data_IF_645020401485
#
_entry.id   IF_645020401485
#
_cell.length_a   1.000
_cell.length_b   1.000
_cell.length_c   1.000
_cell.angle_alpha   90.00
_cell.angle_beta   90.00
_cell.angle_gamma   90.00
#
_symmetry.space_group_name_H-M   'P 1'
#
loop_
_entity.id
_entity.type
_entity.pdbx_description
1 polymer ?
#
# COMPACT_ATOMS: atom_id res chain seq x y z
N UNK A 1 -26.02 -61.60 28.46
CA UNK A 1 -25.39 -60.05 28.14
C UNK A 1 -26.32 -59.39 27.81
N UNK A 2 -26.22 -58.07 28.53
CA UNK A 2 -26.59 -57.08 28.27
C UNK A 2 -25.77 -55.80 28.13
N UNK A 3 -25.73 -54.98 26.91
CA UNK A 3 -25.36 -53.60 26.79
C UNK A 3 -25.65 -53.03 27.65
N UNK A 4 -24.97 -51.75 27.71
CA UNK A 4 -25.08 -50.29 28.22
C UNK A 4 -25.23 -50.11 27.40
N UNK A 5 -26.45 -48.39 27.52
CA UNK A 5 -27.07 -47.44 26.87
C UNK A 5 -26.14 -45.96 26.82
N UNK A 6 -25.59 -45.59 25.66
CA UNK A 6 -24.14 -44.87 25.66
C UNK A 6 -25.40 -43.53 26.12
N UNK A 7 -25.94 -42.75 26.35
CA UNK A 7 -26.65 -41.88 26.54
C UNK A 7 -26.61 -41.54 28.28
N UNK A 8 -25.70 -40.80 28.59
CA UNK A 8 -25.77 -40.50 30.63
C UNK A 8 -24.39 -38.74 29.55
N UNK A 9 -25.40 -37.82 29.99
CA UNK A 9 -24.49 -36.58 28.99
C UNK A 9 -24.42 -35.88 30.76
N UNK A 10 -23.79 -36.00 31.46
CA UNK A 10 -23.39 -35.04 32.47
C UNK A 10 -24.05 -33.48 32.43
N UNK A 11 -24.61 -33.03 33.00
CA UNK A 11 -25.38 -31.18 32.94
C UNK A 11 -23.90 -30.39 33.52
N UNK A 12 -23.73 -29.18 32.96
CA UNK A 12 -22.27 -28.26 33.21
C UNK A 12 -22.67 -27.66 34.49
N UNK A 13 -21.52 -27.18 34.71
CA UNK A 13 -21.70 -26.84 36.71
C UNK A 13 -22.59 -24.97 36.40
N UNK A 14 -22.89 -24.61 37.71
CA UNK A 14 -23.98 -23.27 37.33
C UNK A 14 -22.50 -22.20 37.23
N UNK A 15 -23.00 -21.08 36.91
CA UNK A 15 -21.99 -19.82 36.92
C UNK A 15 -21.53 -19.06 38.63
N UNK A 16 -20.51 -18.72 38.47
CA UNK A 16 -20.33 -18.20 39.66
C UNK A 16 -21.23 -16.42 40.18
N UNK A 17 -21.39 -16.44 40.95
CA UNK A 17 -22.06 -15.06 41.79
C UNK A 17 -21.39 -14.08 41.65
N UNK A 18 -22.06 -12.78 41.07
CA UNK A 18 -21.70 -11.56 40.97
C UNK A 18 -20.59 -11.08 42.14
N UNK A 19 -19.21 -10.60 42.11
CA UNK A 19 -18.89 -10.21 42.83
C UNK A 19 -19.06 -8.58 42.97
N UNK A 20 -19.47 -7.95 44.58
CA UNK A 20 -19.99 -7.18 45.31
C UNK A 20 -18.77 -5.83 45.30
N UNK A 21 -19.72 -4.69 44.55
CA UNK A 21 -19.29 -3.23 44.41
C UNK A 21 -18.26 -3.01 45.99
N UNK A 22 -16.94 -2.73 45.51
CA UNK A 22 -16.11 -1.52 46.90
C UNK A 22 -16.23 -0.38 46.65
N UNK A 23 -17.11 0.12 47.60
CA UNK A 23 -17.37 1.89 47.69
C UNK A 23 -16.26 2.50 48.19
N UNK A 24 -15.60 2.98 47.24
CA UNK A 24 -14.62 3.96 47.90
C UNK A 24 -15.62 5.21 48.41
N UNK A 25 -14.53 6.06 49.66
CA UNK A 25 -15.25 7.14 50.24
C UNK A 25 -14.91 8.38 49.90
N UNK A 26 -16.05 8.87 49.76
CA UNK A 26 -16.25 10.84 49.16
C UNK A 26 -15.35 11.73 50.51
N UNK A 27 -14.38 12.02 49.92
CA UNK A 27 -13.71 13.03 50.72
C UNK A 27 -14.68 14.58 51.14
N UNK A 28 -15.39 14.60 52.21
CA UNK A 28 -15.93 16.30 52.56
C UNK A 28 -15.00 17.43 51.88
N UNK A 29 -15.91 18.21 51.22
CA UNK A 29 -15.58 19.83 51.63
C UNK A 29 -15.46 20.17 52.93
N UNK A 30 -15.22 21.25 52.92
CA UNK A 30 -15.55 22.36 54.41
C UNK A 30 -15.16 21.79 55.55
N UNK A 31 -13.70 22.17 55.71
CA UNK A 31 -13.40 23.47 56.97
C UNK A 31 -11.80 23.99 56.75
N UNK A 32 -11.76 24.66 57.88
CA UNK A 32 -10.66 25.51 57.97
C UNK A 32 -9.84 26.50 56.75
N UNK A 33 -10.52 27.19 56.63
CA UNK A 33 -9.85 29.24 56.37
C UNK A 33 -9.11 29.27 57.39
N UNK A 34 -7.88 29.77 57.14
CA UNK A 34 -7.05 30.25 57.93
C UNK A 34 -6.56 31.68 56.67
N UNK A 35 -6.50 32.69 56.97
CA UNK A 35 -5.67 33.50 55.82
C UNK A 35 -4.08 33.40 56.31
N UNK A 36 -3.58 32.71 55.23
CA UNK A 36 -1.56 32.72 55.12
C UNK A 36 -1.45 34.48 54.39
N UNK A 37 -0.52 34.72 55.47
CA UNK A 37 0.55 35.63 55.15
C UNK A 37 0.89 35.88 53.80
N UNK A 38 1.53 36.45 53.01
CA UNK A 38 2.31 36.04 51.69
C UNK A 38 3.81 36.26 52.03
N UNK A 39 4.64 35.41 51.63
CA UNK A 39 5.47 35.53 51.43
C UNK A 39 6.39 35.73 50.38
N UNK A 40 7.10 36.89 50.17
CA UNK A 40 7.58 37.31 49.22
C UNK A 40 8.48 36.58 47.83
N UNK A 41 8.08 37.26 47.01
CA UNK A 41 8.92 37.00 45.45
C UNK A 41 9.41 35.98 45.79
N UNK A 42 8.81 34.73 45.05
CA UNK A 42 9.19 33.34 44.30
C UNK A 42 8.67 33.75 42.68
N UNK A 43 9.88 34.42 41.40
CA UNK A 43 9.87 33.83 40.10
C UNK A 43 9.43 33.12 39.61
N UNK A 44 7.87 33.26 39.14
CA UNK A 44 7.60 32.02 38.28
C UNK A 44 8.35 31.42 37.38
N UNK A 45 8.46 29.83 37.20
CA UNK A 45 9.03 29.47 36.35
C UNK A 45 8.52 29.67 35.11
N UNK A 46 9.23 29.62 33.64
CA UNK A 46 9.03 30.16 32.41
C UNK A 46 7.78 29.17 31.55
N UNK A 47 6.75 29.48 31.55
CA UNK A 47 5.85 28.97 31.18
C UNK A 47 6.53 27.61 29.94
N UNK A 48 6.39 26.46 30.23
CA UNK A 48 7.25 25.50 28.96
C UNK A 48 6.02 25.81 28.01
N UNK A 49 6.69 26.58 27.26
CA UNK A 49 6.27 26.86 25.28
C UNK A 49 6.63 25.11 24.79
N UNK A 50 5.27 24.86 25.38
CA UNK A 50 5.65 23.80 23.97
C UNK A 50 5.83 24.11 22.76
N UNK A 51 7.46 24.00 22.05
CA UNK A 51 7.64 24.54 20.83
C UNK A 51 7.54 23.26 19.60
N UNK A 52 6.10 23.23 19.92
CA UNK A 52 6.17 22.27 18.19
C UNK A 52 6.93 22.60 17.33
N UNK A 53 7.74 21.76 16.88
CA UNK A 53 8.76 21.92 16.35
C UNK A 53 7.35 21.96 14.68
N UNK A 54 7.96 23.26 14.02
CA UNK A 54 7.22 23.19 12.69
C UNK A 54 7.05 22.10 11.59
N UNK A 55 5.59 21.67 10.77
CA UNK A 55 5.58 20.04 10.48
C UNK A 55 7.04 20.53 9.27
N UNK A 56 7.70 19.29 9.40
CA UNK A 56 8.55 19.15 8.54
C UNK A 56 8.50 19.54 7.05
N UNK A 57 9.06 20.53 6.71
CA UNK A 57 8.69 21.52 5.41
C UNK A 57 9.77 20.19 4.11
N UNK A 58 8.39 20.05 3.19
CA UNK A 58 8.99 19.46 1.79
C UNK A 58 10.77 19.40 1.41
N UNK A 59 11.26 18.25 1.15
CA UNK A 59 12.98 18.40 0.91
C UNK A 59 13.27 18.81 -0.61
N UNK A 60 14.10 19.79 -0.40
CA UNK A 60 13.82 19.78 -2.25
C UNK A 60 15.17 18.50 -2.97
N UNK A 61 14.29 18.97 -4.56
CA UNK A 61 14.49 18.04 -5.15
C UNK A 61 16.16 17.68 -5.33
N UNK A 62 16.21 16.38 -5.73
CA UNK A 62 17.88 16.09 -5.87
C UNK A 62 18.25 15.90 -7.13
N UNK A 63 19.34 16.01 -7.50
CA UNK A 63 20.11 15.95 -8.47
C UNK A 63 20.78 14.58 -9.06
N UNK A 64 20.85 14.16 -8.17
CA UNK A 64 21.73 12.83 -8.13
C UNK A 64 20.76 11.66 -7.24
N UNK A 65 20.70 10.79 -7.35
CA UNK A 65 20.21 9.50 -6.34
C UNK A 65 20.99 9.29 -5.33
N UNK A 66 20.51 9.79 -4.47
CA UNK A 66 20.90 9.53 -2.96
C UNK A 66 20.89 8.14 -2.39
N UNK A 67 22.43 7.65 -1.10
CA UNK A 67 22.11 6.48 -0.90
C UNK A 67 20.70 6.37 0.11
N UNK A 68 20.37 7.46 0.58
CA UNK A 68 18.57 7.64 1.61
C UNK A 68 17.80 6.51 0.41
N UNK A 69 17.70 7.53 -0.76
CA UNK A 69 16.73 7.09 -2.13
C UNK A 69 17.14 5.97 -2.26
N UNK A 70 17.88 5.49 -2.40
CA UNK A 70 18.27 4.38 -2.64
C UNK A 70 18.36 2.82 -1.52
N UNK A 71 18.17 3.46 -0.59
CA UNK A 71 17.82 2.15 0.80
C UNK A 71 16.29 2.53 0.82
N UNK A 72 15.60 3.37 0.38
CA UNK A 72 13.92 3.77 -0.05
C UNK A 72 13.78 2.63 -0.53
N UNK A 73 14.29 2.83 -1.89
CA UNK A 73 13.57 2.11 -3.15
C UNK A 73 13.89 0.21 -3.21
N UNK A 74 15.07 0.11 -2.90
CA UNK A 74 15.44 -1.39 -3.05
C UNK A 74 15.54 -2.23 -1.75
N UNK A 75 15.31 -1.46 -0.50
CA UNK A 75 15.24 -2.16 0.98
C UNK A 75 14.22 -2.24 1.07
N UNK A 76 13.41 -0.82 1.48
CA UNK A 76 12.19 -0.56 2.37
C UNK A 76 10.85 -1.04 1.10
N UNK A 77 11.17 -0.16 0.01
CA UNK A 77 9.75 -0.62 -1.26
C UNK A 77 10.26 -1.90 -1.96
N UNK A 78 11.55 -2.25 -1.88
CA UNK A 78 12.20 -3.90 -3.03
C UNK A 78 11.69 -4.97 -2.08
N UNK A 79 13.22 -5.23 -1.03
CA UNK A 79 12.83 -6.48 -0.10
C UNK A 79 11.71 -6.42 0.69
N UNK A 80 10.98 -5.16 1.02
CA UNK A 80 10.11 -5.06 1.65
C UNK A 80 8.77 -5.88 1.05
N UNK A 81 8.38 -5.02 0.61
CA UNK A 81 7.29 -5.79 -0.56
C UNK A 81 7.70 -7.50 -1.25
N UNK A 82 8.99 -7.56 -1.49
CA UNK A 82 9.03 -9.12 -1.78
C UNK A 82 8.49 -10.22 -0.53
N UNK A 83 9.30 -9.47 0.70
CA UNK A 83 8.36 -10.44 2.05
C UNK A 83 6.78 -10.04 1.98
N UNK A 84 6.74 -9.28 2.48
CA UNK A 84 4.87 -8.66 2.49
C UNK A 84 4.25 -8.95 1.42
N UNK A 85 4.91 -8.85 0.15
CA UNK A 85 3.59 -9.58 -0.85
C UNK A 85 3.70 -11.39 -1.25
N UNK A 86 4.98 -11.52 -1.25
CA UNK A 86 5.25 -12.97 -0.90
C UNK A 86 4.31 -13.90 0.00
N UNK A 87 4.18 -13.14 1.12
CA UNK A 87 3.68 -13.70 2.38
C UNK A 87 2.16 -13.88 2.40
N UNK A 88 1.83 -12.59 1.95
CA UNK A 88 0.18 -12.57 1.45
C UNK A 88 -0.15 -13.31 0.45
N UNK A 89 0.72 -13.41 -0.58
CA UNK A 89 0.42 -14.44 -1.65
C UNK A 89 0.27 -15.64 -1.32
N UNK A 90 1.30 -16.44 -0.38
CA UNK A 90 1.46 -17.21 0.38
C UNK A 90 0.10 -17.63 0.85
N UNK A 91 -0.25 -16.63 1.89
CA UNK A 91 -1.53 -16.98 2.52
C UNK A 91 -2.90 -17.13 2.14
N UNK A 92 -2.77 -16.69 1.13
CA UNK A 92 -4.18 -16.75 0.07
C UNK A 92 -4.23 -18.01 -0.75
N UNK A 93 -2.85 -18.35 -0.80
CA UNK A 93 -2.90 -19.74 -1.65
C UNK A 93 -3.35 -20.88 -0.49
N UNK A 94 -2.50 -20.61 0.51
CA UNK A 94 -2.88 -21.95 1.53
C UNK A 94 -4.48 -21.48 2.14
N UNK A 95 -5.25 -20.46 2.52
CA UNK A 95 -6.56 -20.67 2.45
C UNK A 95 -7.27 -21.31 1.39
N UNK A 96 -6.67 -20.92 0.18
CA UNK A 96 -7.85 -21.62 -1.23
C UNK A 96 -7.47 -23.11 -1.46
N UNK A 97 -6.27 -23.74 -1.54
CA UNK A 97 -5.14 -25.15 -2.01
C UNK A 97 -5.66 -26.02 -0.43
N UNK A 98 -5.59 -25.24 0.70
CA UNK A 98 -5.79 -26.57 1.55
C UNK A 98 -7.44 -26.19 1.94
N UNK A 99 -8.29 -25.61 1.18
CA UNK A 99 -9.96 -25.98 1.09
C UNK A 99 -10.13 -27.71 1.49
N UNK A 100 -11.02 -28.13 1.97
CA UNK A 100 -11.41 -29.67 2.35
C UNK A 100 -12.01 -30.14 1.02
N UNK A 101 -12.17 -29.33 -0.43
CA UNK A 101 -12.41 -30.03 -1.58
C UNK A 101 -11.03 -30.47 -2.18
N UNK A 102 -9.65 -30.21 -2.21
CA UNK A 102 -8.49 -30.58 -2.27
C UNK A 102 -7.91 -31.30 -0.73
N UNK A 103 -8.60 -31.63 0.10
CA UNK A 103 -7.81 -31.99 1.48
C UNK A 103 -8.77 -33.60 1.51
N UNK A 104 -9.63 -33.83 1.44
CA UNK A 104 -10.79 -34.74 1.65
C UNK A 104 -11.39 -34.95 0.68
N UNK A 105 -11.64 -36.76 0.66
CA UNK A 105 -12.72 -37.32 -0.62
C UNK A 105 -14.13 -36.60 -0.40
N UNK A 106 -14.51 -35.69 -1.32
CA UNK A 106 -15.84 -34.92 -0.90
C UNK A 106 -16.84 -36.12 -1.17
N UNK A 107 -17.09 -37.25 -1.29
CA UNK A 107 -18.10 -37.87 -1.93
C UNK A 107 -17.79 -39.52 -1.78
N UNK A 108 -19.12 -40.03 -2.54
CA UNK A 108 -18.60 -41.72 -2.92
C UNK A 108 -19.09 -41.73 -4.32
N UNK A 109 -18.46 -42.08 -5.06
CA UNK A 109 -18.94 -42.40 -6.81
C UNK A 109 -20.57 -43.30 -6.80
N UNK A 110 -20.95 -43.09 -7.77
CA UNK A 110 -22.21 -43.78 -7.80
C UNK A 110 -21.98 -45.36 -7.80
N UNK A 111 -21.37 -45.89 -7.47
CA UNK A 111 -20.73 -47.42 -7.77
C UNK A 111 -20.30 -47.45 -6.25
N UNK A 112 -20.40 -46.56 -5.49
CA UNK A 112 -20.21 -46.78 -3.64
C UNK A 112 -18.25 -46.50 -3.54
N UNK A 113 -18.12 -46.46 -4.37
CA UNK A 113 -16.05 -45.77 -4.59
C UNK A 113 -16.33 -44.83 -3.86
N UNK A 114 -14.69 -44.32 -2.81
CA UNK A 114 -14.46 -42.91 -2.43
C UNK A 114 -14.54 -42.13 -3.42
N UNK A 115 -14.64 -41.42 -3.96
CA UNK A 115 -14.23 -40.04 -4.72
C UNK A 115 -12.60 -39.50 -4.29
N UNK A 116 -11.68 -39.68 -5.23
CA UNK A 116 -10.69 -38.81 -4.56
C UNK A 116 -10.66 -37.53 -4.80
N UNK A 117 -9.73 -36.61 -4.04
CA UNK A 117 -9.56 -35.20 -3.61
C UNK A 117 -9.82 -34.51 -5.24
N UNK A 118 -10.18 -33.50 -5.36
CA UNK A 118 -9.74 -32.61 -6.61
C UNK A 118 -8.84 -32.23 -7.03
N UNK A 119 -7.97 -32.69 -7.89
CA UNK A 119 -6.34 -32.05 -8.21
C UNK A 119 -6.59 -31.01 -9.04
N UNK A 120 -5.46 -30.30 -8.62
CA UNK A 120 -4.98 -28.72 -8.88
C UNK A 120 -3.89 -29.05 -10.03
N UNK A 121 -4.86 -28.39 -10.97
CA UNK A 121 -4.38 -28.27 -12.83
C UNK A 121 -3.59 -27.16 -13.40
N UNK A 122 -2.77 -27.43 -14.29
CA UNK A 122 -2.28 -26.09 -14.49
C UNK A 122 -3.32 -25.09 -15.65
N UNK A 123 -3.50 -25.90 -16.40
CA UNK A 123 -4.65 -25.58 -17.14
C UNK A 123 -5.83 -25.35 -17.27
N UNK A 124 -6.52 -26.27 -16.77
CA UNK A 124 -7.74 -26.80 -16.33
C UNK A 124 -8.71 -26.16 -15.41
N UNK A 125 -9.89 -25.70 -15.73
CA UNK A 125 -10.81 -25.12 -14.75
C UNK A 125 -11.57 -26.76 -13.96
N UNK A 126 -11.98 -25.95 -12.48
CA UNK A 126 -11.89 -24.73 -11.84
C UNK A 126 -10.57 -24.23 -11.27
N UNK A 127 -9.58 -24.97 -11.49
CA UNK A 127 -8.18 -24.78 -10.34
C UNK A 127 -7.17 -24.84 -11.25
N UNK A 128 -7.14 -23.72 -12.05
CA UNK A 128 -5.90 -22.92 -13.28
C UNK A 128 -5.00 -22.64 -12.23
N UNK A 129 -3.65 -22.91 -12.01
CA UNK A 129 -2.60 -22.53 -11.84
C UNK A 129 -2.51 -21.29 -12.74
N UNK A 130 -1.99 -21.52 -13.83
CA UNK A 130 -1.77 -20.56 -14.78
C UNK A 130 -2.56 -19.39 -14.81
N UNK A 131 -4.13 -19.67 -14.22
CA UNK A 131 -5.17 -18.51 -14.31
C UNK A 131 -4.78 -17.68 -12.97
N UNK A 132 -4.60 -18.50 -12.05
CA UNK A 132 -3.86 -17.75 -10.75
C UNK A 132 -2.90 -16.91 -10.60
N UNK A 133 -1.90 -17.49 -11.63
CA UNK A 133 -0.38 -16.62 -12.12
C UNK A 133 -1.42 -15.49 -12.70
N UNK A 134 -1.85 -15.01 -13.58
CA UNK A 134 -2.02 -14.21 -14.16
C UNK A 134 -2.48 -12.94 -13.55
N UNK A 135 -3.98 -13.55 -12.89
CA UNK A 135 -5.00 -12.63 -11.46
C UNK A 135 -3.89 -12.18 -10.68
N UNK A 136 -3.24 -13.03 -10.23
CA UNK A 136 -1.84 -12.62 -9.37
C UNK A 136 -1.15 -11.05 -9.71
N UNK A 137 -1.02 -11.54 -11.15
CA UNK A 137 0.69 -10.19 -11.84
C UNK A 137 -0.18 -9.32 -11.97
N UNK A 138 -1.78 -8.79 -12.33
CA UNK A 138 -2.82 -8.01 -12.74
C UNK A 138 -3.36 -7.27 -11.53
N UNK A 139 -3.79 -7.77 -11.05
CA UNK A 139 -4.45 -7.72 -9.48
C UNK A 139 -3.17 -6.69 -8.44
N UNK A 140 -2.03 -7.70 -8.40
CA UNK A 140 -0.94 -6.85 -7.56
C UNK A 140 -0.24 -5.55 -7.86
N UNK A 141 0.06 -5.42 -9.84
CA UNK A 141 0.27 -4.35 -10.06
C UNK A 141 -0.70 -3.33 -9.67
N UNK A 142 -2.27 -3.34 -9.50
CA UNK A 142 -3.19 -2.59 -9.74
C UNK A 142 -3.01 -1.91 -8.36
N UNK A 143 -2.74 -2.93 -7.05
CA UNK A 143 -3.05 -2.73 -5.61
C UNK A 143 -1.69 -1.96 -5.58
N UNK A 144 -0.41 -2.95 -5.73
CA UNK A 144 0.78 -1.88 -5.39
C UNK A 144 0.82 -0.50 -6.01
N UNK A 145 0.43 -0.22 -6.88
CA UNK A 145 0.44 1.14 -7.82
C UNK A 145 -0.41 2.03 -6.90
N UNK A 146 -1.82 1.76 -6.48
CA UNK A 146 -2.57 2.56 -5.62
C UNK A 146 -1.67 2.56 -4.33
N UNK A 147 -1.91 1.68 -3.96
CA UNK A 147 -0.36 1.77 -2.13
C UNK A 147 0.69 2.77 -2.27
N UNK A 148 1.42 2.39 -3.43
CA UNK A 148 2.80 3.63 -3.42
C UNK A 148 2.41 4.81 -3.53
N UNK A 149 1.11 5.33 -4.29
CA UNK A 149 0.58 6.45 -4.27
C UNK A 149 0.20 7.03 -3.30
N UNK A 150 -0.33 6.34 -2.09
CA UNK A 150 -0.41 6.58 -1.39
C UNK A 150 1.00 7.29 -0.01
N UNK A 151 1.42 5.90 -0.35
CA UNK A 151 2.69 5.93 0.74
C UNK A 151 3.89 6.72 0.09
N UNK A 152 4.10 6.88 -0.53
CA UNK A 152 5.22 7.52 -1.37
C UNK A 152 4.76 9.19 -1.33
N UNK A 153 3.31 9.33 -1.53
CA UNK A 153 2.80 10.60 -0.92
C UNK A 153 2.89 11.52 0.35
N UNK A 154 2.83 10.41 1.04
CA UNK A 154 2.91 10.36 2.57
C UNK A 154 4.39 10.52 3.14
N UNK A 155 5.02 9.71 2.52
CA UNK A 155 6.24 9.82 2.87
C UNK A 155 7.17 11.58 2.33
N UNK A 156 6.75 11.59 0.98
CA UNK A 156 7.06 13.18 0.80
C UNK A 156 6.61 14.10 1.48
N UNK A 157 5.32 14.20 2.03
CA UNK A 157 4.76 15.15 2.87
C UNK A 157 5.16 15.42 4.00
N UNK A 158 6.19 14.22 4.77
CA UNK A 158 6.76 14.22 6.52
C UNK A 158 7.87 14.56 6.34
N UNK A 159 8.57 14.79 4.77
CA UNK A 159 10.05 14.97 4.55
C UNK A 159 10.75 13.34 4.69
N UNK A 160 10.79 12.57 4.56
CA UNK A 160 10.75 11.05 4.95
C UNK A 160 11.47 10.64 3.78
N UNK A 161 11.73 11.01 2.17
CA UNK A 161 12.26 10.41 1.33
C UNK A 161 12.24 11.98 0.59
N UNK A 162 13.52 12.81 -0.55
CA UNK A 162 13.21 13.51 -1.11
C UNK A 162 12.62 13.22 -2.24
N UNK A 163 12.23 13.85 -3.39
CA UNK A 163 12.08 13.96 -4.41
C UNK A 163 13.15 13.70 -5.48
N UNK A 164 12.91 12.98 -6.70
CA UNK A 164 13.97 12.54 -7.70
C UNK A 164 14.00 13.56 -8.41
N UNK A 165 14.95 14.98 -8.83
CA UNK A 165 14.73 16.01 -9.27
C UNK A 165 15.86 15.79 -10.60
N UNK A 166 16.75 14.65 -10.95
CA UNK A 166 18.00 14.04 -11.71
C UNK A 166 17.04 14.53 -13.12
N UNK A 167 15.92 14.15 -13.51
CA UNK A 167 15.35 15.11 -14.90
C UNK A 167 14.85 15.83 -14.92
N UNK A 168 14.31 17.04 -13.98
CA UNK A 168 13.63 17.87 -14.10
C UNK A 168 14.42 19.40 -15.08
N UNK A 169 15.21 19.37 -15.05
CA UNK A 169 16.19 20.29 -16.09
C UNK A 169 16.23 19.32 -17.30
N UNK A 170 15.83 18.48 -17.68
CA UNK A 170 16.69 17.25 -18.65
C UNK A 170 14.92 17.49 -20.06
N UNK A 171 15.07 18.42 -21.03
CA UNK A 171 13.70 18.74 -21.90
C UNK A 171 13.28 17.55 -22.64
N UNK A 172 14.10 16.92 -22.69
CA UNK A 172 13.78 15.16 -23.59
C UNK A 172 13.06 14.47 -22.35
N UNK A 173 13.03 14.31 -20.85
CA UNK A 173 11.81 13.31 -20.10
C UNK A 173 11.00 14.57 -20.30
N UNK A 174 10.79 15.71 -20.01
CA UNK A 174 9.50 16.35 -19.73
C UNK A 174 8.78 16.63 -20.42
N UNK A 175 9.47 16.64 -22.35
CA UNK A 175 8.54 16.83 -23.61
C UNK A 175 7.76 15.29 -24.14
N UNK A 176 8.35 14.19 -23.55
CA UNK A 176 7.75 12.70 -23.48
C UNK A 176 6.33 13.06 -23.47
N UNK A 177 5.10 13.04 -24.05
CA UNK A 177 3.43 12.02 -23.83
C UNK A 177 3.40 11.34 -22.87
N UNK A 178 4.59 9.95 -23.12
CA UNK A 178 3.82 9.10 -22.54
C UNK A 178 4.84 9.24 -21.25
N UNK A 179 5.52 9.68 -20.82
CA UNK A 179 6.76 9.83 -19.49
C UNK A 179 5.59 10.95 -18.59
N UNK A 180 5.37 11.93 -19.66
CA UNK A 180 3.95 13.18 -19.08
C UNK A 180 2.70 12.22 -18.46
N UNK A 181 2.25 11.04 -19.24
CA UNK A 181 1.25 10.70 -18.91
C UNK A 181 1.19 9.54 -17.92
N UNK A 182 2.20 8.45 -18.09
CA UNK A 182 2.43 7.92 -16.78
C UNK A 182 3.12 8.62 -15.47
N UNK A 183 3.69 9.66 -15.40
CA UNK A 183 3.95 10.44 -14.51
C UNK A 183 3.11 11.33 -14.17
N UNK A 184 1.22 11.33 -14.67
CA UNK A 184 0.52 12.03 -14.38
C UNK A 184 0.70 13.55 -14.47
N UNK A 185 1.08 13.83 -15.11
CA UNK A 185 1.75 15.32 -14.82
C UNK A 185 0.41 16.33 -15.60
N UNK A 186 0.43 17.24 -15.18
CA UNK A 186 -0.61 18.35 -16.15
C UNK A 186 -0.32 18.62 -18.16
N UNK A 187 -0.90 18.95 -18.44
CA UNK A 187 -0.30 19.53 -19.82
C UNK A 187 -0.08 20.72 -19.78
N UNK A 188 -0.24 21.29 -18.85
CA UNK A 188 0.28 22.85 -18.48
C UNK A 188 -0.06 22.91 -17.05
N UNK A 189 1.25 23.83 -16.64
CA UNK A 189 1.23 24.01 -15.17
C UNK A 189 0.36 25.45 -15.06
N UNK A 190 -0.56 25.47 -14.43
CA UNK A 190 -1.05 26.59 -14.13
C UNK A 190 -0.12 27.97 -13.80
N UNK A 191 0.29 29.38 -14.67
CA UNK A 191 0.93 29.71 -14.24
C UNK A 191 0.37 31.04 -13.57
N UNK A 192 0.68 30.79 -12.13
CA UNK A 192 0.24 31.98 -11.06
C UNK A 192 0.89 33.22 -11.16
N UNK A 193 0.07 33.88 -12.04
CA UNK A 193 0.34 35.23 -12.00
C UNK A 193 0.34 35.98 -10.62
N UNK A 194 1.73 36.17 -9.91
CA UNK A 194 1.97 36.78 -9.07
C UNK A 194 1.68 38.15 -9.55
N UNK A 195 0.13 38.60 -9.28
CA UNK A 195 -0.22 39.89 -9.71
C UNK A 195 0.32 41.04 -8.91
N UNK A 196 1.07 41.63 -8.78
CA UNK A 196 1.87 42.74 -7.68
C UNK A 196 0.62 43.67 -7.92
N UNK A 197 0.00 43.49 -6.93
CA UNK A 197 -1.28 44.67 -6.34
C UNK A 197 -0.50 45.10 -5.01
N UNK A 198 0.32 45.87 -5.59
CA UNK A 198 1.13 46.81 -3.98
C UNK A 198 0.27 48.00 -3.16
N UNK A 199 -0.84 46.74 -2.46
CA UNK A 199 -1.68 47.52 -1.58
C UNK A 199 -2.02 47.09 -0.61
N UNK A 200 -0.55 46.92 0.89
CA UNK A 200 -1.07 47.19 2.07
C UNK A 200 -2.20 46.73 2.40
N UNK A 201 -2.10 44.97 2.23
CA UNK A 201 -3.34 43.91 3.57
C UNK A 201 -2.15 42.79 3.66
N UNK A 202 -2.13 42.77 4.89
CA UNK A 202 -1.49 41.66 5.43
C UNK A 202 -1.94 40.54 5.21
N UNK A 203 -1.44 40.07 3.84
CA UNK A 203 -2.17 38.84 3.34
C UNK A 203 -1.39 37.75 3.96
N UNK A 204 -2.36 36.46 4.21
CA UNK A 204 -1.59 34.92 4.85
C UNK A 204 -1.38 35.08 2.94
N UNK A 205 0.01 34.56 3.76
CA UNK A 205 1.09 33.35 2.46
C UNK A 205 -0.25 32.72 2.11
N UNK A 206 -1.50 32.28 1.05
CA UNK A 206 -1.30 31.47 0.64
C UNK A 206 -0.73 31.01 -0.15
N UNK A 207 0.27 29.83 0.88
CA UNK A 207 1.05 28.89 0.30
C UNK A 207 0.50 28.12 -1.03
N UNK A 208 0.81 29.10 -2.17
CA UNK A 208 0.81 28.49 -3.49
C UNK A 208 1.63 26.84 -3.08
N UNK A 209 0.71 25.92 -2.54
CA UNK A 209 1.22 24.96 -2.71
C UNK A 209 0.68 24.48 -4.15
N UNK A 210 1.78 24.42 -5.26
CA UNK A 210 1.68 23.78 -6.54
C UNK A 210 1.39 21.89 -6.13
N UNK A 211 -0.16 22.10 -6.67
CA UNK A 211 -0.36 21.32 -6.26
C UNK A 211 0.19 19.81 -6.89
N UNK A 212 1.69 19.50 -5.88
CA UNK A 212 2.10 18.27 -6.67
C UNK A 212 1.49 17.24 -6.61
N UNK A 213 -0.35 17.01 -5.90
CA UNK A 213 -0.59 15.81 -6.22
C UNK A 213 -2.24 15.88 -6.95
N UNK A 214 -2.38 14.84 -7.91
CA UNK A 214 -3.07 14.53 -8.64
C UNK A 214 -4.18 14.47 -8.15
N UNK A 215 -4.75 14.70 -7.19
CA UNK A 215 -6.11 14.32 -6.33
C UNK A 215 -7.06 15.30 -7.00
N UNK A 216 -8.30 14.46 -6.64
CA UNK A 216 -9.71 15.37 -7.30
C UNK A 216 -9.33 16.65 -6.28
N UNK A 217 -10.05 17.47 -6.51
CA UNK A 217 -10.54 18.88 -5.75
C UNK A 217 -11.19 18.74 -4.14
N UNK A 218 -10.75 19.01 -3.57
CA UNK A 218 -12.05 18.52 -2.10
C UNK A 218 -13.45 18.42 -2.46
N UNK A 219 -13.94 19.47 -3.82
CA UNK A 219 -15.18 19.10 -4.38
C UNK A 219 -15.40 18.87 -5.31
N UNK A 220 -14.72 17.97 -5.34
CA UNK A 220 -14.92 16.33 -6.57
C UNK A 220 -16.00 15.46 -6.79
N UNK A 221 -16.95 15.36 -6.64
CA UNK A 221 -18.24 14.76 -6.28
C UNK A 221 -17.39 13.23 -7.14
N UNK A 222 -18.11 12.13 -6.92
CA UNK A 222 -18.01 10.85 -7.01
C UNK A 222 -17.90 10.65 -9.04
N UNK A 223 -17.93 11.22 -9.85
CA UNK A 223 -17.76 11.21 -11.34
C UNK A 223 -16.00 11.73 -11.27
N UNK A 224 -15.92 12.92 -10.31
CA UNK A 224 -14.25 13.15 -10.27
C UNK A 224 -13.47 11.98 -10.32
N UNK A 225 -13.57 11.81 -9.19
CA UNK A 225 -12.77 10.57 -8.20
C UNK A 225 -12.53 9.05 -9.11
N UNK A 226 -14.47 8.96 -9.82
CA UNK A 226 -14.26 7.63 -10.72
C UNK A 226 -13.37 7.86 -11.60
N UNK A 227 -12.68 9.19 -12.35
CA UNK A 227 -12.16 9.33 -13.42
C UNK A 227 -10.46 9.11 -12.88
N UNK A 228 -10.13 9.90 -11.73
CA UNK A 228 -8.99 9.71 -11.38
C UNK A 228 -8.38 8.04 -11.17
N UNK A 229 -9.52 7.36 -10.09
CA UNK A 229 -9.39 6.31 -9.87
C UNK A 229 -8.89 5.73 -11.13
N UNK A 230 -9.39 5.40 -12.25
CA UNK A 230 -9.81 5.08 -14.14
C UNK A 230 -8.34 5.35 -14.93
N UNK A 231 -7.98 6.81 -13.91
CA UNK A 231 -6.29 6.78 -14.71
C UNK A 231 -5.75 6.38 -14.23
N UNK A 232 -5.83 5.97 -12.64
CA UNK A 232 -4.73 5.03 -12.13
C UNK A 232 -4.33 3.98 -12.51
N UNK A 233 -5.72 3.32 -12.45
CA UNK A 233 -6.23 2.17 -12.97
C UNK A 233 -5.22 1.78 -14.14
N UNK A 234 -5.38 2.70 -15.39
CA UNK A 234 -5.10 2.56 -16.59
C UNK A 234 -3.67 2.50 -16.74
N UNK A 235 -2.74 3.34 -16.14
CA UNK A 235 -1.29 3.12 -15.51
C UNK A 235 -0.99 1.97 -15.13
N UNK A 236 -1.30 2.00 -13.86
CA UNK A 236 -1.43 0.23 -13.16
C UNK A 236 -1.15 -0.78 -14.08
N UNK A 237 -2.28 -0.86 -15.22
CA UNK A 237 -2.44 -1.59 -16.19
C UNK A 237 -1.44 -1.89 -17.10
N UNK A 238 -0.72 -0.75 -17.44
CA UNK A 238 0.48 -0.51 -18.41
C UNK A 238 1.74 -1.87 -17.40
N UNK A 239 2.03 -1.14 -16.62
CA UNK A 239 2.90 -1.93 -15.68
C UNK A 239 2.54 -3.25 -15.63
N UNK A 240 1.57 -3.65 -14.93
CA UNK A 240 0.61 -5.19 -15.11
C UNK A 240 0.91 -6.04 -16.57
N UNK A 241 0.83 -5.16 -17.76
CA UNK A 241 0.87 -5.55 -19.02
C UNK A 241 2.47 -6.18 -19.27
N UNK A 242 3.78 -5.03 -18.92
CA UNK A 242 4.76 -5.49 -19.04
C UNK A 242 5.04 -6.50 -18.11
N UNK A 243 4.71 -5.96 -16.95
CA UNK A 243 5.20 -7.99 -16.06
C UNK A 243 4.65 -8.42 -16.01
N UNK A 244 3.14 -8.84 -16.81
CA UNK A 244 2.58 -10.00 -17.41
C UNK A 244 3.46 -10.68 -18.45
N UNK A 245 3.68 -10.35 -19.66
CA UNK A 245 4.83 -10.72 -20.42
C UNK A 245 6.43 -11.23 -19.89
N UNK A 246 6.79 -10.70 -19.02
CA UNK A 246 8.20 -10.90 -18.01
C UNK A 246 7.85 -11.97 -17.36
N UNK A 247 6.64 -12.38 -16.60
CA UNK A 247 6.57 -13.07 -15.56
C UNK A 247 5.60 -14.39 -15.89
N UNK A 248 4.90 -13.93 -16.46
CA UNK A 248 3.78 -14.93 -16.50
C UNK A 248 4.21 -16.01 -17.14
N UNK A 249 5.15 -16.25 -18.42
CA UNK A 249 5.81 -17.37 -19.44
C UNK A 249 6.32 -18.15 -18.56
N UNK A 250 7.69 -17.47 -17.89
CA UNK A 250 8.74 -17.92 -16.91
C UNK A 250 7.87 -18.79 -15.63
N UNK A 251 7.39 -18.22 -15.22
CA UNK A 251 5.92 -19.36 -14.18
C UNK A 251 5.26 -20.23 -14.65
N UNK A 252 4.74 -20.02 -16.13
CA UNK A 252 4.06 -21.48 -16.97
C UNK A 252 5.20 -22.23 -16.54
N UNK A 253 6.17 -21.81 -17.39
CA UNK A 253 7.20 -22.75 -17.57
C UNK A 253 7.93 -23.39 -16.38
N UNK A 254 7.99 -22.78 -15.46
CA UNK A 254 9.02 -23.51 -13.98
C UNK A 254 7.48 -24.33 -13.82
N UNK A 255 6.39 -24.13 -13.40
CA UNK A 255 5.24 -25.08 -13.55
C UNK A 255 5.24 -26.34 -13.95
N UNK A 256 5.39 -26.10 -15.55
CA UNK A 256 5.44 -26.69 -16.55
C UNK A 256 6.59 -28.41 -16.15
N UNK A 257 7.70 -27.58 -15.52
CA UNK A 257 8.90 -28.42 -15.39
C UNK A 257 9.11 -28.97 -14.13
N UNK A 258 7.95 -28.43 -13.02
CA UNK A 258 7.72 -29.54 -11.53
C UNK A 258 6.46 -29.95 -11.62
N UNK A 259 5.46 -30.07 -12.50
CA UNK A 259 4.07 -30.31 -12.54
C UNK A 259 4.32 -31.76 -12.56
N UNK A 260 3.59 -32.85 -12.66
CA UNK A 260 3.05 -34.38 -12.52
C UNK A 260 2.34 -34.34 -14.02
N UNK A 261 2.47 -35.00 -15.51
CA UNK A 261 1.82 -34.59 -16.86
C UNK A 261 0.71 -35.95 -16.37
N UNK A 262 -0.66 -35.57 -16.82
CA UNK A 262 -1.35 -36.29 -16.38
C UNK A 262 -1.85 -37.11 -18.06
N UNK A 263 -0.90 -37.48 -19.04
CA UNK A 263 -1.58 -37.77 -19.87
C UNK A 263 -2.71 -37.31 -21.01
N UNK A 264 -2.91 -36.24 -20.19
CA UNK A 264 -4.25 -35.54 -21.45
C UNK A 264 -3.74 -33.91 -21.96
N UNK A 265 -2.52 -33.17 -21.66
CA UNK A 265 -1.83 -32.61 -22.01
C UNK A 265 -1.73 -31.38 -21.02
N UNK A 266 -2.05 -31.68 -19.51
CA UNK A 266 -2.11 -31.01 -18.53
C UNK A 266 -1.30 -31.40 -17.40
N UNK A 267 -1.04 -30.42 -16.32
CA UNK A 267 0.04 -30.82 -15.74
C UNK A 267 -0.91 -30.77 -13.64
N UNK A 268 -1.00 -31.72 -13.14
CA UNK A 268 -1.27 -32.27 -12.02
C UNK A 268 -0.28 -31.70 -10.96
N UNK A 269 -0.64 -31.04 -10.01
CA UNK A 269 -0.08 -30.99 -8.54
C UNK A 269 -0.57 -31.13 -7.31
N UNK A 270 0.20 -31.39 -6.40
CA UNK A 270 -0.15 -31.90 -4.90
C UNK A 270 -0.65 -30.57 -4.63
N UNK A 271 -2.14 -30.37 -3.26
CA UNK A 271 -2.55 -29.25 -2.76
C UNK A 271 -1.43 -28.87 -1.89
N UNK A 272 -1.15 -29.78 -1.35
CA UNK A 272 0.24 -29.26 0.00
C UNK A 272 1.15 -28.79 -0.51
N UNK A 273 1.91 -27.77 -0.59
CA UNK A 273 3.06 -26.66 -0.73
C UNK A 273 3.01 -26.28 -2.02
N UNK A 274 3.20 -26.77 -3.38
CA UNK A 274 3.08 -26.69 -4.69
C UNK A 274 2.21 -25.44 -5.05
N UNK A 275 0.90 -25.19 -4.92
CA UNK A 275 0.62 -23.27 -4.70
C UNK A 275 1.14 -22.60 -4.19
N UNK A 276 1.31 -22.90 -3.24
CA UNK A 276 1.51 -22.01 -1.75
C UNK A 276 3.23 -21.42 -1.55
N UNK A 277 3.75 -22.31 -2.03
CA UNK A 277 5.12 -21.54 -2.40
C UNK A 277 5.32 -21.16 -3.88
N UNK A 278 5.04 -21.79 -4.91
CA UNK A 278 4.50 -21.11 -6.29
C UNK A 278 4.36 -19.30 -5.95
N UNK A 279 3.20 -19.49 -5.56
CA UNK A 279 2.47 -18.34 -4.69
C UNK A 279 3.12 -17.28 -4.21
N UNK A 280 3.93 -17.50 -2.90
CA UNK A 280 4.93 -16.98 -2.42
C UNK A 280 6.12 -16.28 -3.21
N UNK A 281 6.78 -17.39 -4.32
CA UNK A 281 7.75 -17.05 -4.89
C UNK A 281 7.21 -15.93 -6.36
N UNK A 282 6.03 -16.43 -7.09
CA UNK A 282 5.27 -15.30 -8.02
C UNK A 282 5.37 -13.87 -7.11
N UNK A 283 4.64 -13.84 -6.14
CA UNK A 283 4.21 -12.55 -5.55
C UNK A 283 5.34 -11.78 -4.97
N UNK A 284 5.75 -12.86 -4.51
CA UNK A 284 7.58 -12.21 -3.59
C UNK A 284 8.67 -11.08 -4.82
N UNK A 285 8.72 -12.07 -6.16
CA UNK A 285 10.03 -11.63 -6.94
C UNK A 285 8.99 -10.75 -8.01
N UNK A 286 7.86 -10.38 -7.93
CA UNK A 286 6.57 -9.20 -8.59
C UNK A 286 6.99 -8.54 -8.08
N UNK A 287 6.23 -8.17 -6.33
CA UNK A 287 6.65 -7.01 -5.34
C UNK A 287 8.64 -6.64 -5.74
N UNK A 288 9.40 -7.35 -5.70
CA UNK A 288 10.41 -7.03 -5.38
C UNK A 288 10.86 -5.87 -6.78
N UNK A 289 10.19 -6.62 -7.86
CA UNK A 289 10.92 -5.76 -9.01
C UNK A 289 9.68 -4.62 -9.08
N UNK A 290 8.57 -4.57 -8.92
CA UNK A 290 7.53 -3.74 -9.66
C UNK A 290 7.13 -2.98 -8.78
N UNK A 291 7.34 -2.60 -7.06
CA UNK A 291 6.87 -1.76 -6.35
C UNK A 291 8.22 -0.68 -6.54
N UNK A 292 9.65 -0.75 -6.17
CA UNK A 292 10.54 0.18 -6.56
C UNK A 292 10.34 1.12 -7.37
N UNK A 293 10.30 0.56 -9.12
CA UNK A 293 9.37 0.66 -10.57
C UNK A 293 8.30 2.02 -10.20
N UNK A 294 7.24 1.65 -9.26
CA UNK A 294 6.15 2.28 -8.51
C UNK A 294 6.33 3.67 -8.04
N UNK A 295 7.19 3.47 -7.47
CA UNK A 295 7.78 4.15 -5.93
C UNK A 295 8.58 5.09 -6.72
N UNK A 296 9.60 4.84 -7.38
CA UNK A 296 10.88 5.81 -8.37
C UNK A 296 9.61 6.71 -9.67
N UNK A 297 8.59 6.03 -10.03
CA UNK A 297 7.51 6.91 -10.98
C UNK A 297 6.86 8.17 -9.75
N UNK A 298 6.25 7.56 -8.70
CA UNK A 298 5.98 8.76 -7.93
C UNK A 298 6.79 9.97 -7.46
N UNK A 299 8.23 9.50 -7.06
CA UNK A 299 9.47 10.25 -6.41
C UNK A 299 9.65 11.00 -7.93
N UNK A 300 10.15 10.40 -9.59
CA UNK A 300 10.29 11.21 -9.86
C UNK A 300 9.26 12.31 -10.69
N UNK A 301 8.01 11.65 -10.95
CA UNK A 301 6.90 13.12 -10.54
C UNK A 301 6.71 14.10 -9.86
N UNK A 302 7.08 14.08 -8.63
CA UNK A 302 7.41 14.85 -7.30
C UNK A 302 8.69 15.68 -8.27
N UNK A 303 9.99 15.70 -8.49
CA UNK A 303 10.57 16.15 -8.85
C UNK A 303 10.39 16.63 -10.07
N UNK A 304 9.99 16.77 -11.14
CA UNK A 304 9.50 17.14 -12.27
C UNK A 304 8.56 18.28 -12.02
N UNK A 305 7.40 17.76 -11.01
CA UNK A 305 6.49 19.34 -10.66
C UNK A 305 6.97 20.60 -10.17
N UNK A 306 8.15 20.08 -9.59
CA UNK A 306 8.86 20.80 -8.76
C UNK A 306 9.86 21.57 -9.36
N UNK A 307 10.71 20.96 -10.55
CA UNK A 307 11.80 22.14 -11.07
C UNK A 307 10.84 22.52 -12.35
N UNK A 308 9.80 22.12 -12.82
CA UNK A 308 8.94 23.10 -13.67
C UNK A 308 8.56 24.50 -13.17
N UNK A 309 8.52 24.38 -11.61
CA UNK A 309 8.19 26.10 -10.89
C UNK A 309 9.30 26.69 -10.96
N UNK A 310 10.50 25.93 -10.58
CA UNK A 310 11.71 26.71 -10.27
C UNK A 310 12.10 27.83 -12.09
N UNK A 311 11.62 26.69 -12.94
CA UNK A 311 12.82 27.48 -14.06
C UNK A 311 11.77 28.59 -14.61
N UNK A 312 10.25 28.93 -14.23
CA UNK A 312 9.54 29.85 -14.62
C UNK A 312 9.73 31.10 -13.77
N UNK A 313 10.12 30.72 -12.60
CA UNK A 313 10.57 32.22 -11.78
C UNK A 313 11.69 32.56 -12.20
N UNK A 314 12.81 32.05 -12.54
CA UNK A 314 14.46 32.91 -13.41
C UNK A 314 13.64 33.30 -14.67
N UNK A 315 12.80 32.78 -15.73
CA UNK A 315 12.44 33.62 -16.85
C UNK A 315 11.45 34.79 -16.51
N UNK A 316 10.91 35.14 -15.29
CA UNK A 316 9.95 36.01 -15.38
C UNK A 316 10.93 36.97 -14.35
N UNK A 317 12.15 36.89 -13.71
CA UNK A 317 12.59 37.70 -13.16
C UNK A 317 13.66 38.65 -14.14
N UNK A 318 14.09 38.32 -15.58
CA UNK A 318 14.76 38.81 -16.29
C UNK A 318 13.90 39.53 -17.94
N UNK A 319 12.71 40.36 -16.86
CA UNK A 319 11.86 40.96 -17.50
C UNK A 319 11.52 42.64 -16.96
#
# INVERSE_FOLDING_TARGET
>A
MTLPNPFSRSSPPPPPPPTSNITTPKPDIETAIRPISPPDNASLPPSTTITLSPPALPLPPTNKLTTPQFIYLFLLDGLGALILSGGINFAIAYAMYTAPQYTTSPGTNPDGTPQPPDKITLWSFPSTLAGDAAVTIILQCLVTWLIELFLVNRDLKTGGVPPIGMFSSSSLLSNNRLVRWLCSLPATVPVVSSGGDEKGGRGRLEEVVVSVWPYPSSGAGILGWGGFLLGQAARSMLVAVVSFLIFWGPTVGLLIAAGKANGKGDWEYDATWAPQVFKLVLGGVLGLVTTPVMAGVWLVRAGLVMGEGDNEEEEGGEQ
#
